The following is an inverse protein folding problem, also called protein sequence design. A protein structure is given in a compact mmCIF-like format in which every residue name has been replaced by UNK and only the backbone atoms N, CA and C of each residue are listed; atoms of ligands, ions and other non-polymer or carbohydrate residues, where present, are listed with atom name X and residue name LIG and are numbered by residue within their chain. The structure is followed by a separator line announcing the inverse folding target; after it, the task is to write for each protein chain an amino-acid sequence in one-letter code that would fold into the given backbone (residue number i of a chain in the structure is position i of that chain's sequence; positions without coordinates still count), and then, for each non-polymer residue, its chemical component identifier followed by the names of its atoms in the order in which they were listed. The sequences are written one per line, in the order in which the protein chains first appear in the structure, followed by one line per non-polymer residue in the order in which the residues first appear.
data_IF_858090714498
#
_entry.id   IF_858090714498
#
_cell.length_a   1.000
_cell.length_b   1.000
_cell.length_c   1.000
_cell.angle_alpha   90.00
_cell.angle_beta   90.00
_cell.angle_gamma   90.00
#
_symmetry.space_group_name_H-M   'P 1'
#
loop_
_entity.id
_entity.type
_entity.pdbx_description
1 polymer ?
#
# COMPACT_ATOMS: atom_id res chain seq x y z
N UNK A 1 -11.41 5.14 5.64
CA UNK A 1 -10.49 5.72 6.56
C UNK A 1 -9.31 5.70 5.20
N UNK A 2 -8.87 4.50 4.24
CA UNK A 2 -7.81 4.05 3.40
C UNK A 2 -7.86 5.64 2.37
N UNK A 3 -9.00 5.73 2.18
CA UNK A 3 -9.15 7.09 1.21
C UNK A 3 -8.27 8.05 1.79
N UNK A 4 -8.36 8.71 2.90
CA UNK A 4 -7.74 9.64 3.39
C UNK A 4 -6.38 9.57 3.79
N UNK A 5 -6.23 8.26 4.13
CA UNK A 5 -4.75 7.82 3.72
C UNK A 5 -4.01 7.84 2.45
N UNK A 6 -4.45 7.67 1.87
CA UNK A 6 -4.01 7.78 0.48
C UNK A 6 -3.99 9.13 -0.46
N UNK A 7 -4.86 10.10 0.07
CA UNK A 7 -4.49 11.22 -0.14
C UNK A 7 -3.44 11.72 0.71
N UNK A 8 -2.91 11.48 1.87
CA UNK A 8 -1.84 11.98 2.73
C UNK A 8 -0.64 11.24 2.15
N UNK A 9 -0.65 10.43 1.61
CA UNK A 9 0.69 9.24 0.78
C UNK A 9 0.51 10.41 -0.23
N UNK A 10 -0.36 10.72 -1.15
CA UNK A 10 -0.03 11.61 -2.21
C UNK A 10 0.36 12.76 -2.57
N UNK A 11 0.49 13.33 -1.17
CA UNK A 11 1.24 14.40 -0.91
C UNK A 11 2.34 14.87 -0.50
N UNK A 12 3.03 13.64 0.25
CA UNK A 12 4.30 13.69 1.36
C UNK A 12 5.00 13.74 0.39
N UNK A 13 5.42 13.53 -1.11
CA UNK A 13 6.32 13.60 -1.55
C UNK A 13 7.28 15.20 -1.87
N UNK A 14 6.13 15.89 -2.28
CA UNK A 14 6.37 17.41 -2.24
C UNK A 14 5.60 18.68 -1.32
N UNK A 15 5.35 18.28 0.14
CA UNK A 15 4.47 18.90 1.18
C UNK A 15 4.66 20.30 0.69
N UNK A 16 5.32 21.02 0.40
CA UNK A 16 5.82 22.38 0.70
C UNK A 16 5.22 23.51 -0.42
N UNK A 17 5.26 22.76 -1.47
CA UNK A 17 5.58 23.25 -2.99
C UNK A 17 4.23 23.32 -3.42
N UNK A 18 2.94 22.37 -3.53
CA UNK A 18 1.59 22.96 -4.05
C UNK A 18 0.33 23.83 -3.38
N UNK A 19 0.42 24.49 -4.25
CA UNK A 19 -1.25 25.20 -3.09
C UNK A 19 -2.29 24.50 -2.50
N UNK A 20 -2.63 25.09 -1.72
CA UNK A 20 -3.58 24.66 -0.56
C UNK A 20 -4.60 23.96 -1.96
N UNK A 21 -4.95 24.92 -2.96
CA UNK A 21 -6.33 23.60 -4.00
C UNK A 21 -5.49 22.82 -4.41
N UNK A 22 -4.26 22.90 -5.06
CA UNK A 22 -3.95 21.74 -5.69
C UNK A 22 -3.35 20.33 -4.63
N UNK A 23 -2.92 21.11 -3.74
CA UNK A 23 -3.22 19.60 -2.40
C UNK A 23 -4.34 19.08 -2.12
N UNK A 24 -5.68 19.81 -2.39
CA UNK A 24 -6.77 18.93 -2.05
C UNK A 24 -6.80 18.07 -3.43
N UNK A 25 -7.00 18.47 -4.69
CA UNK A 25 -6.67 17.99 -5.78
C UNK A 25 -5.86 16.63 -5.61
N UNK A 26 -4.79 16.71 -5.64
CA UNK A 26 -3.89 15.43 -5.68
C UNK A 26 -4.33 14.51 -4.76
N UNK A 27 -4.40 14.69 -3.43
CA UNK A 27 -5.07 13.64 -2.26
C UNK A 27 -5.98 13.05 -2.76
N UNK A 28 -7.27 13.74 -3.50
CA UNK A 28 -8.91 13.58 -3.34
C UNK A 28 -8.54 12.40 -5.07
N UNK A 29 -7.65 13.07 -6.21
CA UNK A 29 -6.92 11.81 -6.92
C UNK A 29 -6.27 10.20 -6.10
N UNK A 30 -5.68 10.40 -5.76
CA UNK A 30 -5.23 9.49 -4.72
C UNK A 30 -6.01 8.46 -3.74
N UNK A 31 -7.44 9.19 -3.11
CA UNK A 31 -7.63 8.59 -2.87
C UNK A 31 -8.75 7.65 -4.18
N UNK A 32 -8.71 8.44 -5.23
CA UNK A 32 -9.70 7.37 -6.22
C UNK A 32 -8.62 6.23 -6.80
N UNK A 33 -7.54 6.53 -7.03
CA UNK A 33 -6.93 5.78 -7.50
C UNK A 33 -6.76 4.75 -6.41
N UNK A 34 -6.66 5.16 -4.88
CA UNK A 34 -6.92 3.59 -4.14
C UNK A 34 -8.43 2.90 -4.27
N UNK A 35 -9.62 3.65 -4.36
CA UNK A 35 -10.21 2.70 -4.56
C UNK A 35 -10.57 2.07 -5.76
N UNK A 36 -10.27 2.50 -6.42
CA UNK A 36 -9.75 1.75 -7.97
C UNK A 36 -8.65 0.72 -7.93
N UNK A 37 -7.57 0.76 -7.19
CA UNK A 37 -6.60 -0.41 -7.07
C UNK A 37 -7.29 -1.08 -5.81
N UNK A 38 -7.92 -0.73 -4.93
CA UNK A 38 -8.48 -1.86 -4.03
C UNK A 38 -9.52 -2.66 -5.05
N UNK A 39 -10.21 -2.10 -5.87
CA UNK A 39 -11.68 -3.02 -6.50
C UNK A 39 -10.40 -4.05 -7.54
N UNK A 40 -9.46 -3.53 -8.66
CA UNK A 40 -8.42 -4.37 -8.56
C UNK A 40 -7.57 -5.74 -7.95
N UNK A 41 -7.26 -5.25 -7.13
CA UNK A 41 -6.49 -6.31 -6.16
C UNK A 41 -7.67 -7.18 -6.18
N UNK A 42 -8.80 -7.26 -5.87
CA UNK A 42 -10.15 -7.66 -5.52
C UNK A 42 -10.51 -8.66 -6.36
N UNK A 43 -10.46 -8.23 -7.60
CA UNK A 43 -10.88 -8.97 -8.80
C UNK A 43 -9.77 -9.78 -9.35
N UNK A 44 -8.51 -9.42 -9.07
CA UNK A 44 -7.51 -10.12 -9.46
C UNK A 44 -7.16 -11.69 -7.73
N UNK A 45 -8.03 -11.76 -7.00
CA UNK A 45 -7.88 -12.67 -5.82
C UNK A 45 -6.73 -12.07 -5.34
N UNK A 46 -5.84 -11.20 -5.03
CA UNK A 46 -4.79 -10.99 -4.06
C UNK A 46 -5.54 -10.44 -2.88
N UNK A 47 -5.23 -10.48 -1.87
CA UNK A 47 -5.28 -10.25 -0.85
C UNK A 47 -4.11 -9.42 -0.35
N UNK A 48 -5.01 -8.00 0.05
CA UNK A 48 -4.58 -7.32 0.88
C UNK A 48 -5.18 -6.51 2.38
N UNK A 49 -4.95 -7.30 2.85
CA UNK A 49 -5.72 -7.31 5.03
C UNK A 49 -6.21 -5.66 4.65
N UNK A 50 -4.91 -4.56 4.85
CA UNK A 50 -5.08 -3.76 4.63
C UNK A 50 -5.29 -2.64 3.91
N UNK A 51 -5.35 -2.92 3.11
CA UNK A 51 -5.08 -1.92 2.09
C UNK A 51 -3.71 -1.21 1.56
N UNK A 52 -2.58 -2.05 1.94
CA UNK A 52 -1.35 -1.58 1.95
C UNK A 52 -1.00 -0.81 0.53
N UNK A 53 -1.37 -1.96 -0.48
CA UNK A 53 -0.91 -2.21 -2.26
C UNK A 53 -1.29 -0.75 -2.61
N UNK A 54 -2.69 -0.34 -2.68
CA UNK A 54 -3.61 0.51 -3.10
C UNK A 54 -3.02 2.16 -2.12
N UNK A 55 -2.95 2.19 -1.01
CA UNK A 55 -2.64 3.33 -0.13
C UNK A 55 -1.04 3.33 -0.81
N UNK A 56 -0.42 2.70 -0.30
CA UNK A 56 0.98 3.58 -0.15
C UNK A 56 1.59 3.28 -1.66
N UNK A 57 1.42 2.17 -2.12
CA UNK A 57 2.48 1.80 -3.61
C UNK A 57 1.42 2.35 -4.90
N UNK A 58 0.16 2.26 -4.78
CA UNK A 58 -0.24 3.58 -6.31
C UNK A 58 -0.58 4.65 -6.02
N UNK A 59 -1.09 5.06 -4.78
CA UNK A 59 -1.20 6.69 -3.87
C UNK A 59 0.29 7.46 -4.09
N UNK A 60 1.34 6.17 -2.94
CA UNK A 60 2.51 6.32 -3.49
C UNK A 60 3.47 7.24 -4.87
N UNK A 61 3.15 6.22 -6.05
CA UNK A 61 3.50 6.32 -6.79
C UNK A 61 2.76 7.36 -7.86
N UNK A 62 1.57 7.85 -8.21
CA UNK A 62 0.98 8.71 -7.87
C UNK A 62 1.82 10.38 -7.45
N UNK A 63 1.83 10.37 -5.83
CA UNK A 63 2.33 11.20 -5.25
C UNK A 63 3.66 11.69 -5.74
N UNK A 64 4.49 10.75 -6.09
CA UNK A 64 5.36 10.75 -6.57
C UNK A 64 6.07 11.83 -8.06
N UNK A 65 5.10 10.93 -8.87
CA UNK A 65 5.15 11.15 -10.15
C UNK A 65 4.17 12.76 -10.18
N UNK A 66 3.77 13.01 -9.68
CA UNK A 66 2.86 14.10 -10.09
C UNK A 66 3.77 15.63 -9.36
N UNK A 67 4.94 15.38 -8.51
CA UNK A 67 5.69 16.78 -7.83
C UNK A 67 6.50 17.30 -9.14
N UNK A 68 6.75 17.22 -10.44
CA UNK A 68 6.89 18.08 -11.29
C UNK A 68 6.02 19.27 -12.28
N UNK A 69 4.75 18.96 -11.69
CA UNK A 69 3.80 19.27 -11.70
C UNK A 69 3.80 20.68 -10.94
N UNK A 70 3.96 20.94 -9.21
CA UNK A 70 4.41 21.81 -8.54
C UNK A 70 5.71 22.53 -8.21
N UNK A 71 6.61 21.54 -8.55
CA UNK A 71 8.42 22.08 -8.24
C UNK A 71 8.93 21.91 -9.77
N UNK A 72 9.69 23.20 -10.24
CA UNK A 72 9.99 23.39 -11.13
C UNK A 72 11.50 22.29 -11.61
N UNK A 73 12.39 22.23 -10.32
CA UNK A 73 13.75 21.81 -10.52
C UNK A 73 13.89 20.36 -10.67
N UNK A 74 12.11 19.46 -10.26
CA UNK A 74 12.38 18.00 -10.63
C UNK A 74 11.80 18.07 -11.97
N UNK A 75 12.07 16.82 -12.28
CA UNK A 75 11.47 15.93 -13.91
C UNK A 75 10.50 14.78 -13.51
N UNK A 76 9.84 14.46 -14.49
CA UNK A 76 9.29 13.28 -14.70
C UNK A 76 9.88 12.15 -15.05
N UNK A 77 11.08 12.39 -16.03
CA UNK A 77 12.05 11.56 -16.23
C UNK A 77 12.85 10.61 -14.69
N UNK A 78 12.97 12.06 -13.48
CA UNK A 78 14.15 11.43 -12.36
C UNK A 78 12.74 10.96 -10.89
N UNK A 79 11.96 11.38 -11.81
CA UNK A 79 10.60 10.66 -10.61
C UNK A 79 10.00 9.36 -11.09
N UNK A 80 10.37 8.74 -12.26
CA UNK A 80 10.16 7.51 -12.76
C UNK A 80 11.29 6.38 -12.63
N UNK A 81 12.69 7.47 -12.42
CA UNK A 81 13.87 6.47 -12.28
C UNK A 81 13.50 6.57 -11.02
N UNK A 82 13.15 7.20 -10.28
CA UNK A 82 13.44 6.87 -8.50
C UNK A 82 12.45 5.65 -8.29
N UNK A 83 11.18 6.12 -9.15
CA UNK A 83 9.84 4.95 -8.70
C UNK A 83 10.14 3.92 -8.99
N UNK A 84 10.76 3.49 -10.38
CA UNK A 84 11.32 1.94 -10.96
C UNK A 84 12.44 1.33 -9.95
N UNK A 85 13.27 2.31 -9.54
CA UNK A 85 14.76 1.95 -8.89
C UNK A 85 14.09 1.11 -7.37
N UNK A 86 12.78 1.84 -6.75
CA UNK A 86 12.04 1.61 -5.34
C UNK A 86 11.62 0.30 -5.37
N UNK A 87 11.06 0.31 -6.65
CA UNK A 87 9.88 -0.51 -7.01
C UNK A 87 10.94 -2.30 -7.25
N UNK A 88 11.58 -1.69 -8.09
CA UNK A 88 12.51 -3.21 -8.44
C UNK A 88 13.97 -3.41 -6.60
N UNK A 89 13.79 -2.14 -5.92
CA UNK A 89 14.94 -3.24 -5.00
C UNK A 89 13.71 -3.75 -3.74
N UNK A 90 12.55 -3.26 -3.63
CA UNK A 90 11.72 -3.65 -2.46
C UNK A 90 11.40 -4.63 -3.01
N UNK A 91 10.75 -5.06 -4.04
CA UNK A 91 10.29 -6.44 -5.03
C UNK A 91 11.58 -7.55 -4.81
N UNK A 92 12.44 -7.12 -4.79
CA UNK A 92 13.63 -8.23 -4.79
C UNK A 92 14.08 -8.38 -3.85
N UNK A 93 14.26 -7.23 -2.65
CA UNK A 93 14.85 -7.45 -1.55
C UNK A 93 13.61 -8.31 -0.56
N UNK A 94 12.66 -7.98 -0.67
CA UNK A 94 11.29 -8.85 -0.13
C UNK A 94 11.40 -10.09 -0.31
N UNK A 95 11.36 -10.19 -1.38
CA UNK A 95 10.79 -11.67 -1.82
C UNK A 95 12.42 -12.26 -1.42
N UNK A 96 13.23 -12.13 -1.38
CA UNK A 96 14.31 -12.59 -0.71
C UNK A 96 14.20 -13.02 0.36
N UNK A 97 13.96 -11.62 1.55
CA UNK A 97 13.82 -11.93 2.88
C UNK A 97 12.35 -12.84 3.46
N UNK A 98 11.37 -12.72 2.74
CA UNK A 98 10.20 -13.70 2.95
C UNK A 98 10.42 -14.96 2.41
N UNK A 99 11.27 -15.61 1.52
CA UNK A 99 11.77 -16.82 1.03
C UNK A 99 12.45 -17.17 2.07
N UNK A 100 13.45 -16.69 2.86
CA UNK A 100 14.37 -17.00 3.92
C UNK A 100 13.48 -17.05 5.24
N UNK A 101 12.67 -15.99 5.16
CA UNK A 101 12.00 -16.58 6.73
C UNK A 101 10.84 -17.89 6.46
N UNK A 102 10.08 -17.92 4.83
CA UNK A 102 9.57 -19.28 4.71
C UNK A 102 9.92 -20.67 4.73
N UNK A 103 11.65 -20.76 4.80
CA UNK A 103 12.91 -21.62 4.55
C UNK A 103 12.81 -22.50 5.70
N UNK A 104 12.73 -21.18 7.12
CA UNK A 104 13.41 -21.21 8.13
C UNK A 104 12.48 -21.21 9.22
N UNK A 105 11.66 -20.33 9.22
CA UNK A 105 10.59 -20.30 10.48
C UNK A 105 9.12 -20.67 9.57
N UNK A 106 8.69 -20.32 8.64
CA UNK A 106 7.53 -20.92 8.04
C UNK A 106 6.73 -19.17 8.06
N UNK A 107 5.77 -19.09 7.35
CA UNK A 107 4.53 -18.36 6.85
C UNK A 107 3.51 -18.52 7.21
N UNK A 108 2.73 -19.50 7.13
CA UNK A 108 1.63 -19.85 7.22
C UNK A 108 1.09 -20.56 8.45
N UNK A 109 0.34 -20.31 9.04
CA UNK A 109 -0.01 -21.40 10.51
C UNK A 109 -0.50 -22.65 10.26
N UNK A 110 -0.78 -23.56 10.97
CA UNK A 110 -1.69 -24.98 10.08
C UNK A 110 -2.81 -24.82 9.94
N UNK A 111 -3.42 -25.29 8.82
CA UNK A 111 -4.66 -25.33 8.18
C UNK A 111 -6.02 -25.47 9.62
N UNK A 112 -5.72 -26.07 10.29
CA UNK A 112 -6.45 -26.05 11.51
C UNK A 112 -6.61 -24.98 12.52
N UNK A 113 -5.78 -24.71 12.50
CA UNK A 113 -5.62 -23.20 13.26
C UNK A 113 -6.11 -22.06 12.44
N UNK A 114 -6.06 -21.84 10.79
CA UNK A 114 -6.60 -21.59 9.88
C UNK A 114 -7.82 -21.72 9.84
N UNK A 115 -8.78 -22.43 9.74
CA UNK A 115 -10.34 -22.63 9.97
C UNK A 115 -10.65 -22.62 11.91
N UNK A 116 -9.96 -22.69 13.10
CA UNK A 116 -10.15 -22.40 14.28
C UNK A 116 -10.44 -20.65 14.37
N UNK A 117 -9.66 -19.96 13.42
CA UNK A 117 -9.52 -19.10 14.10
C UNK A 117 -8.16 -18.24 14.77
N UNK A 118 -7.10 -17.79 14.09
CA UNK A 118 -5.78 -17.19 15.12
C UNK A 118 -6.22 -16.22 16.14
N UNK A 119 -7.01 -16.04 16.73
CA UNK A 119 -7.93 -15.81 17.62
C UNK A 119 -7.52 -16.25 18.68
N UNK A 120 -8.14 -17.99 18.67
CA UNK A 120 -8.70 -18.76 19.21
C UNK A 120 -7.18 -19.58 19.43
N UNK A 121 -6.81 -20.01 18.29
CA UNK A 121 -5.55 -20.93 17.82
C UNK A 121 -4.47 -20.00 18.73
N UNK A 122 -4.61 -19.12 18.62
CA UNK A 122 -2.44 -18.73 19.37
C UNK A 122 -3.03 -17.67 20.63
N UNK A 123 -4.08 -17.12 20.84
CA UNK A 123 -4.24 -16.13 22.04
C UNK A 123 -4.97 -16.79 22.79
N UNK A 124 -5.65 -17.81 22.84
CA UNK A 124 -7.33 -18.35 23.31
C UNK A 124 -8.42 -17.93 23.64
N UNK A 125 -8.26 -16.93 23.09
CA UNK A 125 -9.42 -15.50 23.31
C UNK A 125 -10.20 -15.31 21.83
N UNK A 126 -11.76 -15.42 21.88
CA UNK A 126 -12.55 -15.13 20.73
C UNK A 126 -12.55 -13.83 20.68
N UNK A 127 -12.30 -13.32 19.73
CA UNK A 127 -12.20 -11.29 19.32
C UNK A 127 -13.69 -10.81 18.67
N UNK A 128 -13.90 -11.88 18.13
CA UNK A 128 -15.25 -11.63 17.44
C UNK A 128 -16.48 -12.64 17.35
N UNK A 129 -17.11 -12.13 17.78
CA UNK A 129 -18.83 -13.38 17.96
C UNK A 129 -19.10 -12.93 17.06
N UNK A 130 -19.33 -13.52 15.25
CA UNK A 130 -20.49 -13.84 14.22
C UNK A 130 -21.93 -14.00 15.08
N UNK A 131 -22.77 -13.64 15.17
CA UNK A 131 -23.98 -13.79 15.55
C UNK A 131 -24.59 -14.07 13.81
N UNK A 132 -24.95 -15.22 13.37
CA UNK A 132 -25.66 -15.26 12.78
C UNK A 132 -26.77 -14.80 12.61
#
# INVERSE_FOLDING_TARGET
LNGALAGLVSITAEPLMPSPLAAIIIGAVGGLIMYLGTNLLNSLKLDDVVGAIPVHMFAGIWGTMIVPFSNPETSYVTQFIGVASVIAFVFIFSYIVISIIKATIGLRISEEAEKLGTDKAEVGVIAYSIRD
#
